data_IF_584950139448
#
_entry.id   IF_584950139448
#
_cell.length_a   1.000
_cell.length_b   1.000
_cell.length_c   1.000
_cell.angle_alpha   90.00
_cell.angle_beta   90.00
_cell.angle_gamma   90.00
#
_symmetry.space_group_name_H-M   'P 1'
#
loop_
_entity.id
_entity.type
_entity.pdbx_description
1 polymer ?
#
# COMPACT_ATOMS: atom_id res chain seq x y z
N UNK A 1 10.26 11.16 5.89
CA UNK A 1 9.34 11.71 7.09
C UNK A 1 8.82 10.83 6.93
N UNK A 2 9.25 10.08 8.48
CA UNK A 2 8.66 9.31 8.73
C UNK A 2 6.88 9.00 8.86
N UNK A 3 6.70 7.85 9.06
CA UNK A 3 4.97 7.32 9.38
C UNK A 3 4.49 7.61 10.94
N UNK A 4 3.71 8.95 10.85
CA UNK A 4 3.06 9.01 11.95
C UNK A 4 2.35 8.30 13.06
N UNK A 5 2.61 7.88 14.59
CA UNK A 5 1.98 6.67 14.98
C UNK A 5 1.49 7.73 15.97
N UNK A 6 -0.24 7.99 16.35
CA UNK A 6 -1.07 8.77 16.83
C UNK A 6 -2.38 8.00 17.81
N UNK A 7 -1.92 8.70 18.97
CA UNK A 7 -2.63 8.08 19.85
C UNK A 7 -4.02 8.36 19.52
N UNK A 8 -5.05 7.52 20.96
CA UNK A 8 -6.09 7.42 21.06
C UNK A 8 -7.31 9.08 21.02
N UNK A 9 -6.60 9.85 21.08
CA UNK A 9 -7.06 10.97 20.78
C UNK A 9 -7.77 11.60 19.41
N UNK A 10 -6.19 11.34 18.67
CA UNK A 10 -6.00 11.26 17.30
C UNK A 10 -7.45 10.72 16.84
N UNK A 11 -8.45 9.30 17.06
CA UNK A 11 -9.45 9.10 16.32
C UNK A 11 -10.53 10.05 17.19
N UNK A 12 -10.86 10.78 16.33
CA UNK A 12 -12.04 11.78 16.50
C UNK A 12 -13.98 10.94 16.41
N UNK A 13 -13.78 10.88 14.92
CA UNK A 13 -15.35 10.21 14.64
C UNK A 13 -15.42 9.51 13.52
N UNK A 14 -15.99 8.46 13.99
CA UNK A 14 -16.78 7.49 13.21
C UNK A 14 -17.75 8.08 12.01
N UNK A 15 -17.08 7.23 10.63
CA UNK A 15 -18.07 7.76 10.07
C UNK A 15 -18.78 7.22 9.05
N UNK A 16 -18.95 5.43 9.47
CA UNK A 16 -19.78 4.58 8.69
C UNK A 16 -18.77 3.41 8.01
N UNK A 17 -19.25 2.68 7.47
CA UNK A 17 -18.81 1.48 6.49
C UNK A 17 -18.26 1.83 5.33
N UNK A 18 -17.27 1.41 4.51
CA UNK A 18 -17.60 1.76 3.14
C UNK A 18 -18.53 0.75 2.20
N UNK A 19 -18.80 1.24 1.69
CA UNK A 19 -19.94 0.29 0.68
C UNK A 19 -19.34 -0.83 0.31
N UNK A 20 -18.32 -1.41 0.15
CA UNK A 20 -17.65 -2.56 0.36
C UNK A 20 -16.14 -2.34 0.89
N UNK A 21 -16.15 -3.38 2.28
CA UNK A 21 -14.89 -3.43 3.10
C UNK A 21 -13.86 -4.26 2.93
N UNK A 22 -13.66 -4.90 1.68
CA UNK A 22 -12.79 -5.53 1.36
C UNK A 22 -12.49 -7.20 1.97
N UNK A 23 -11.63 -7.61 2.25
CA UNK A 23 -10.83 -8.69 3.22
C UNK A 23 -11.27 -8.39 4.82
N UNK A 24 -10.70 -7.26 5.02
CA UNK A 24 -10.38 -6.38 6.28
C UNK A 24 -12.12 -6.04 7.06
N UNK A 25 -12.93 -6.72 7.33
CA UNK A 25 -13.82 -6.63 8.25
C UNK A 25 -13.97 -5.13 9.09
N UNK A 26 -12.97 -4.78 9.83
CA UNK A 26 -12.87 -3.68 10.49
C UNK A 26 -12.59 -2.45 9.93
N UNK A 27 -12.71 -2.47 8.52
CA UNK A 27 -12.59 -1.37 7.48
C UNK A 27 -13.65 -0.39 7.65
N UNK A 28 -13.56 1.06 8.12
CA UNK A 28 -14.07 1.77 8.30
C UNK A 28 -13.65 3.29 8.02
N UNK A 29 -14.68 3.96 7.77
CA UNK A 29 -14.15 5.53 8.04
C UNK A 29 -14.36 6.43 8.79
N UNK A 30 -13.54 7.31 8.91
CA UNK A 30 -13.45 7.86 10.40
C UNK A 30 -12.68 9.21 10.46
N UNK A 31 -12.64 10.33 11.44
CA UNK A 31 -12.11 11.33 11.49
C UNK A 31 -10.86 11.50 11.88
N UNK A 32 -9.58 11.73 11.38
CA UNK A 32 -8.26 11.27 11.95
C UNK A 32 -7.62 13.01 11.95
N UNK A 33 -7.30 13.44 13.52
CA UNK A 33 -6.80 14.50 13.71
C UNK A 33 -5.00 14.33 13.59
N UNK A 34 -4.17 14.75 12.88
CA UNK A 34 -2.96 14.55 12.94
C UNK A 34 -2.61 15.35 14.28
N UNK A 35 -0.84 15.63 13.79
CA UNK A 35 -0.11 15.78 15.13
C UNK A 35 -0.22 17.43 15.17
N UNK A 36 -0.78 18.24 14.39
CA UNK A 36 -0.69 19.94 13.95
C UNK A 36 -2.59 19.69 14.69
N UNK A 37 -3.49 18.86 14.48
CA UNK A 37 -4.85 19.17 14.90
C UNK A 37 -5.44 19.15 13.85
N UNK A 38 -5.32 18.69 12.70
CA UNK A 38 -5.78 19.15 11.40
C UNK A 38 -6.67 17.77 11.35
N UNK A 39 -7.90 17.72 10.97
CA UNK A 39 -8.65 16.93 10.58
C UNK A 39 -8.56 16.29 8.94
N UNK A 40 -8.29 14.86 9.00
CA UNK A 40 -8.46 14.46 7.74
C UNK A 40 -9.25 13.23 7.86
N UNK A 41 -10.78 13.30 6.97
CA UNK A 41 -11.50 12.18 6.40
C UNK A 41 -9.81 10.94 6.10
N UNK A 42 -10.39 9.71 6.79
CA UNK A 42 -9.31 8.45 6.80
C UNK A 42 -10.38 7.49 6.66
N UNK A 43 -9.29 6.39 5.58
CA UNK A 43 -9.59 4.95 6.08
C UNK A 43 -9.04 4.66 6.82
N UNK A 44 -10.14 3.76 7.75
CA UNK A 44 -9.31 2.96 8.82
C UNK A 44 -9.27 1.59 8.96
N UNK A 45 -8.53 0.71 8.80
CA UNK A 45 -8.23 -0.79 9.07
C UNK A 45 -7.37 -1.38 10.66
N UNK A 46 -8.20 -1.58 11.26
CA UNK A 46 -7.55 -2.69 12.53
C UNK A 46 -6.63 -3.87 11.81
N UNK A 47 -5.68 -2.96 12.47
CA UNK A 47 -4.13 -4.11 12.08
C UNK A 47 -3.22 -4.13 13.44
N UNK A 48 -3.65 -5.67 14.38
CA UNK A 48 -2.82 -5.77 15.47
C UNK A 48 -1.50 -6.22 14.72
N UNK A 49 -0.42 -6.11 16.14
CA UNK A 49 0.77 -6.80 15.73
C UNK A 49 1.09 -7.87 15.65
N UNK A 50 0.23 -8.94 15.68
CA UNK A 50 0.56 -10.14 15.55
C UNK A 50 0.54 -10.84 14.23
N UNK A 51 1.06 -9.74 13.04
CA UNK A 51 1.47 -10.07 11.73
C UNK A 51 2.06 -8.83 10.82
N UNK A 52 3.08 -9.08 9.62
CA UNK A 52 3.48 -8.12 8.86
C UNK A 52 2.45 -6.94 8.47
N UNK A 53 1.27 -7.16 8.41
CA UNK A 53 0.07 -5.97 7.69
C UNK A 53 0.21 -4.56 7.97
N UNK A 54 0.70 -4.58 9.45
CA UNK A 54 0.94 -3.31 9.43
C UNK A 54 2.05 -2.45 9.39
N UNK A 55 3.03 -2.87 9.20
CA UNK A 55 4.01 -2.65 9.10
C UNK A 55 4.51 -2.51 7.40
N UNK A 56 4.03 -3.82 6.87
CA UNK A 56 3.90 -3.35 4.99
C UNK A 56 2.92 -2.66 4.72
N UNK A 57 2.19 -1.76 5.09
CA UNK A 57 1.37 -0.61 5.02
C UNK A 57 2.45 0.55 5.19
N UNK A 58 2.69 0.70 6.56
CA UNK A 58 3.58 1.63 6.84
C UNK A 58 5.16 1.92 5.84
N UNK A 59 5.76 0.87 5.45
CA UNK A 59 6.85 0.24 4.81
C UNK A 59 6.51 1.20 3.21
N UNK A 60 5.19 0.13 2.64
CA UNK A 60 4.46 0.52 1.32
C UNK A 60 4.51 2.13 0.96
N UNK A 61 3.81 2.59 2.16
CA UNK A 61 3.50 4.08 2.05
C UNK A 61 4.98 5.42 1.85
N UNK A 62 5.42 4.82 2.96
CA UNK A 62 6.71 5.61 3.12
C UNK A 62 7.51 5.24 1.44
N UNK A 63 7.84 4.12 0.82
CA UNK A 63 8.75 3.92 -0.59
C UNK A 63 7.57 4.45 -1.82
N UNK A 64 6.61 4.40 -1.78
CA UNK A 64 5.71 5.02 -2.64
C UNK A 64 5.94 6.57 -3.04
N UNK A 65 6.11 7.10 -1.74
CA UNK A 65 6.25 8.53 -1.47
C UNK A 65 7.78 8.76 -2.06
N UNK A 66 8.58 8.34 -2.04
CA UNK A 66 9.88 8.28 -2.41
C UNK A 66 10.40 8.07 -3.83
N UNK A 67 9.31 6.92 -4.24
CA UNK A 67 9.55 6.50 -5.58
C UNK A 67 8.63 7.36 -6.64
N UNK A 68 8.08 8.02 -6.39
CA UNK A 68 7.36 8.73 -7.46
C UNK A 68 5.71 8.31 -8.01
N UNK A 69 5.43 7.07 -6.92
CA UNK A 69 4.33 6.55 -7.09
C UNK A 69 3.01 7.68 -6.21
N UNK A 70 1.97 7.42 -7.10
CA UNK A 70 0.79 8.22 -6.62
C UNK A 70 0.29 7.10 -5.41
N UNK A 71 0.33 8.25 -4.14
CA UNK A 71 -0.44 7.60 -3.21
C UNK A 71 -1.46 8.50 -1.84
N UNK A 72 -1.97 8.19 -1.44
CA UNK A 72 -2.96 9.17 -0.53
C UNK A 72 -1.64 10.03 0.12
N UNK A 73 -2.06 11.25 0.27
CA UNK A 73 -1.37 12.29 0.92
C UNK A 73 -1.20 12.61 2.46
N UNK A 74 -1.91 12.21 2.69
CA UNK A 74 -1.61 11.76 4.79
C UNK A 74 -1.96 10.37 4.90
N UNK A 75 -1.43 9.49 5.77
CA UNK A 75 -1.63 7.84 5.90
C UNK A 75 -1.07 8.03 7.39
N UNK A 76 -1.34 7.29 8.35
CA UNK A 76 -0.71 7.17 9.90
C UNK A 76 -0.76 5.95 10.87
N UNK A 77 -0.11 5.59 11.40
CA UNK A 77 -0.56 4.25 12.12
C UNK A 77 -1.46 5.21 13.61
N UNK A 78 -2.95 4.85 13.88
CA UNK A 78 -3.33 5.48 15.01
C UNK A 78 -3.91 3.92 15.70
N UNK A 79 -3.93 4.36 17.44
CA UNK A 79 -4.04 3.65 18.43
C UNK A 79 -5.69 3.56 18.43
N UNK A 80 -6.66 2.66 17.70
CA UNK A 80 -7.90 2.73 17.84
C UNK A 80 -8.81 2.48 19.43
N UNK A 81 -9.22 3.13 19.92
CA UNK A 81 -10.28 2.70 20.98
C UNK A 81 -11.13 1.97 20.76
N UNK A 82 -10.74 0.75 20.79
CA UNK A 82 -11.60 -0.67 20.36
C UNK A 82 -13.17 -0.56 20.94
N UNK A 83 -13.80 -0.55 22.21
CA UNK A 83 -14.60 -0.16 22.92
C UNK A 83 -15.49 1.17 22.18
N UNK A 84 -14.92 1.92 21.93
CA UNK A 84 -15.40 3.35 21.52
C UNK A 84 -16.18 2.40 19.93
N UNK A 85 -14.88 1.88 18.76
CA UNK A 85 -15.27 1.31 17.79
C UNK A 85 -16.24 0.23 17.57
N UNK A 86 -16.39 -0.13 18.95
CA UNK A 86 -17.79 -1.30 19.10
C UNK A 86 -19.10 -1.08 19.74
N UNK A 87 -19.02 0.59 20.17
CA UNK A 87 -20.19 0.81 19.80
C UNK A 87 -20.84 1.73 18.43
N UNK A 88 -19.86 1.13 17.71
CA UNK A 88 -20.27 1.70 15.98
C UNK A 88 -20.73 0.91 15.37
N UNK A 89 -20.45 -0.59 15.30
CA UNK A 89 -20.41 -1.38 14.73
C UNK A 89 -19.73 -2.62 15.39
N UNK A 90 -20.06 -4.39 14.88
CA UNK A 90 -19.99 -5.51 15.43
C UNK A 90 -18.41 -5.63 14.87
N UNK A 91 -17.26 -6.20 15.99
CA UNK A 91 -15.86 -6.18 15.38
C UNK A 91 -16.30 -7.80 15.99
N UNK A 92 -14.77 -8.23 14.93
CA UNK A 92 -14.83 -9.98 15.07
C UNK A 92 -14.15 -9.93 16.63
N UNK A 93 -14.11 -11.40 17.56
CA UNK A 93 -14.29 -11.80 18.90
C UNK A 93 -12.41 -11.70 19.00
N UNK A 94 -11.74 -11.69 18.24
CA UNK A 94 -10.53 -11.63 18.35
C UNK A 94 -9.93 -10.48 18.65
N UNK A 95 -10.80 -9.38 18.85
CA UNK A 95 -10.72 -8.09 19.18
C UNK A 95 -11.31 -7.75 20.34
N UNK A 96 -11.93 -8.59 21.61
CA UNK A 96 -12.20 -8.56 22.53
C UNK A 96 -11.11 -8.85 23.84
N UNK A 97 -11.68 -7.82 24.59
CA UNK A 97 -10.53 -7.47 25.80
C UNK A 97 -9.36 -6.75 25.36
N UNK A 98 -9.49 -6.00 23.78
CA UNK A 98 -8.60 -5.10 23.86
C UNK A 98 -8.64 -3.68 24.19
N UNK A 99 -8.16 -2.92 24.71
CA UNK A 99 -8.36 -1.71 25.08
C UNK A 99 -7.97 -0.58 24.15
N UNK A 100 -7.04 -0.66 23.35
CA UNK A 100 -6.33 -0.08 22.02
C UNK A 100 -6.22 -1.51 21.16
N UNK A 101 -6.15 -1.29 19.66
CA UNK A 101 -5.52 -2.02 18.84
C UNK A 101 -4.64 -0.69 17.31
N UNK A 102 -4.03 -0.95 17.15
CA UNK A 102 -3.68 -0.48 16.21
C UNK A 102 -4.01 -0.10 14.67
N UNK A 103 -3.92 0.71 13.86
CA UNK A 103 -4.84 0.67 12.90
C UNK A 103 -4.08 1.61 11.68
N UNK A 104 -3.88 1.20 10.72
CA UNK A 104 -4.03 2.02 9.29
C UNK A 104 -4.98 2.80 8.70
N UNK A 105 -4.92 3.95 8.54
CA UNK A 105 -4.97 5.40 8.37
C UNK A 105 -4.49 5.87 7.03
N UNK A 106 -5.32 5.75 6.11
CA UNK A 106 -4.87 6.85 4.81
C UNK A 106 -6.43 7.67 4.22
N UNK A 107 -5.68 8.86 3.93
CA UNK A 107 -6.72 10.15 3.59
C UNK A 107 -7.50 9.45 2.23
N UNK A 108 -8.84 9.42 2.63
CA UNK A 108 -9.60 9.55 1.32
C UNK A 108 -9.22 9.96 0.33
N UNK A 109 -8.68 9.32 -1.08
CA UNK A 109 -8.63 9.38 -1.85
C UNK A 109 -9.82 9.65 -2.92
N UNK A 110 -9.82 11.49 -3.00
CA UNK A 110 -11.24 11.40 -4.16
C UNK A 110 -11.26 10.91 -5.94
N UNK A 111 -11.65 9.97 -5.69
CA UNK A 111 -12.00 8.94 -7.19
C UNK A 111 -13.04 7.95 -6.89
N UNK A 112 -12.15 7.10 -7.79
CA UNK A 112 -12.88 5.55 -7.73
C UNK A 112 -12.24 5.05 -7.93
N UNK A 113 -11.79 3.48 -7.25
CA UNK A 113 -11.58 2.21 -7.43
C UNK A 113 -11.89 1.48 -8.60
N UNK A 114 -10.73 1.29 -10.26
CA UNK A 114 -11.09 1.18 -11.25
C UNK A 114 -12.00 -0.16 -11.14
N UNK A 115 -11.96 -0.94 -10.29
CA UNK A 115 -12.98 -2.43 -10.11
C UNK A 115 -14.86 -1.44 -9.97
N UNK A 116 -14.68 -0.42 -9.33
CA UNK A 116 -15.91 0.55 -9.16
C UNK A 116 -16.91 1.14 -10.04
N UNK A 117 -15.88 0.86 -11.02
CA UNK A 117 -16.44 2.07 -12.69
C UNK A 117 -16.72 1.44 -12.97
N UNK A 118 -18.01 1.49 -13.58
CA UNK A 118 -19.42 1.24 -14.10
C UNK A 118 -19.06 -0.36 -15.04
N UNK A 119 -19.54 -1.13 -14.97
CA UNK A 119 -19.53 -2.13 -15.38
C UNK A 119 -19.43 -2.03 -16.91
N UNK A 120 -20.19 -1.52 -17.52
CA UNK A 120 -19.95 -0.71 -18.82
C UNK A 120 -19.14 -0.42 -19.26
N UNK A 121 -18.18 0.16 -19.07
CA UNK A 121 -17.08 0.70 -18.98
C UNK A 121 -15.93 0.20 -18.29
N UNK A 122 -15.99 -0.55 -17.37
CA UNK A 122 -15.10 -1.22 -16.53
C UNK A 122 -14.01 -1.67 -17.65
N UNK A 123 -14.42 -2.08 -18.38
CA UNK A 123 -13.43 -2.84 -19.45
C UNK A 123 -12.48 -1.70 -20.26
N UNK A 124 -12.92 -0.70 -20.30
CA UNK A 124 -12.38 0.36 -21.11
C UNK A 124 -11.12 0.81 -19.96
N UNK A 125 -11.78 1.74 -19.07
CA UNK A 125 -11.80 1.71 -17.54
C UNK A 125 -9.77 1.21 -17.25
N UNK A 126 -10.40 -0.38 -17.03
CA UNK A 126 -8.92 -1.15 -17.12
C UNK A 126 -7.83 -0.78 -18.35
N UNK A 127 -8.16 -1.19 -19.10
CA UNK A 127 -7.02 -0.57 -20.50
C UNK A 127 -6.97 0.80 -20.41
N UNK A 128 -7.34 1.98 -20.06
CA UNK A 128 -7.18 3.17 -19.98
C UNK A 128 -6.28 2.96 -18.41
N UNK A 129 -5.97 2.48 -17.57
CA UNK A 129 -5.25 2.26 -16.26
C UNK A 129 -4.07 1.52 -16.70
N UNK A 130 -4.09 0.44 -17.40
CA UNK A 130 -2.64 -0.32 -18.02
C UNK A 130 -2.11 0.56 -19.03
N UNK A 131 -3.15 1.20 -19.61
CA UNK A 131 -1.78 2.49 -20.47
C UNK A 131 -1.80 3.94 -20.20
N UNK A 132 -1.74 3.96 -18.40
CA UNK A 132 -1.27 5.13 -17.99
C UNK A 132 0.08 5.28 -17.76
N UNK A 133 0.71 6.10 -17.98
CA UNK A 133 2.17 6.01 -17.05
C UNK A 133 2.09 5.52 -15.30
N UNK A 134 1.23 6.11 -14.82
CA UNK A 134 0.89 5.67 -13.34
C UNK A 134 0.67 4.24 -13.33
N UNK A 135 0.51 3.49 -14.01
CA UNK A 135 -0.26 2.01 -13.68
C UNK A 135 1.17 1.26 -13.77
N UNK A 136 2.22 1.90 -14.74
CA UNK A 136 3.63 1.48 -15.04
C UNK A 136 4.56 1.84 -13.57
N UNK A 137 4.69 2.87 -13.39
CA UNK A 137 5.05 3.63 -11.79
C UNK A 137 4.75 2.32 -11.02
N UNK A 138 3.26 1.96 -10.69
CA UNK A 138 2.64 0.87 -9.59
C UNK A 138 2.99 -0.14 -10.25
N UNK A 139 3.57 -0.53 -10.80
CA UNK A 139 3.50 -2.28 -11.48
C UNK A 139 5.20 -2.51 -11.32
N UNK A 140 6.17 -1.31 -11.55
CA UNK A 140 7.21 -1.16 -11.18
C UNK A 140 7.73 -1.57 -10.05
N UNK A 141 7.01 -0.90 -8.70
CA UNK A 141 7.00 -0.54 -7.36
C UNK A 141 6.83 -2.12 -6.63
N UNK A 142 5.96 -2.29 -7.58
CA UNK A 142 5.20 -3.86 -6.91
C UNK A 142 6.24 -4.63 -7.30
N UNK A 143 6.97 -4.67 -8.16
CA UNK A 143 7.79 -5.44 -8.74
C UNK A 143 9.11 -5.78 -7.52
N UNK A 144 9.59 -4.06 -7.73
CA UNK A 144 10.76 -3.90 -6.48
C UNK A 144 10.61 -4.26 -5.22
N UNK A 145 9.24 -4.00 -4.72
CA UNK A 145 8.48 -4.37 -3.36
C UNK A 145 8.39 -5.47 -2.94
N UNK A 146 8.32 -6.84 -4.14
CA UNK A 146 7.82 -7.87 -3.88
C UNK A 146 6.34 -8.05 -3.56
N UNK A 147 5.40 -6.92 -3.82
CA UNK A 147 3.72 -6.88 -3.27
C UNK A 147 2.87 -7.77 -4.86
N UNK A 148 2.10 -9.14 -3.95
CA UNK A 148 1.58 -9.97 -4.36
C UNK A 148 -0.02 -9.81 -4.94
N UNK A 149 -0.71 -8.64 -4.31
CA UNK A 149 -2.50 -8.41 -4.16
C UNK A 149 -2.28 -7.23 -4.69
N UNK A 150 -1.77 -6.51 -5.78
CA UNK A 150 -1.70 -5.95 -6.81
C UNK A 150 -3.17 -5.78 -7.96
N UNK A 151 -4.11 -5.91 -6.98
CA UNK A 151 -5.59 -5.45 -8.05
C UNK A 151 -6.29 -4.39 -8.48
N UNK A 152 -7.15 -4.48 -9.48
CA UNK A 152 -7.77 -2.96 -9.77
C UNK A 152 -8.76 -2.90 -8.51
N UNK A 153 -8.86 -3.28 -7.46
CA UNK A 153 -9.57 -2.68 -6.35
C UNK A 153 -8.75 -1.57 -5.25
N UNK A 154 -6.94 -1.88 -5.51
CA UNK A 154 -6.07 -1.39 -5.03
C UNK A 154 -5.69 -0.09 -5.69
N UNK A 155 -6.11 0.27 -6.74
CA UNK A 155 -5.78 1.54 -7.71
C UNK A 155 -7.32 2.47 -7.74
N UNK A 156 -6.80 3.43 -7.47
CA UNK A 156 -7.79 4.63 -7.09
C UNK A 156 -7.65 5.17 -8.48
N UNK A 157 -8.32 5.58 -9.50
CA UNK A 157 -8.89 6.56 -10.64
C UNK A 157 -8.62 8.12 -9.68
N UNK A 158 -7.99 8.95 -9.69
CA UNK A 158 -8.28 10.01 -9.23
C UNK A 158 -8.93 11.09 -9.71
N UNK A 159 -9.63 11.76 -9.52
CA UNK A 159 -10.72 13.05 -9.55
C UNK A 159 -10.09 13.81 -10.62
N UNK A 160 -8.57 14.20 -9.62
CA UNK A 160 -7.58 14.90 -10.27
C UNK A 160 -7.27 14.45 -11.69
N UNK A 161 -7.55 13.32 -12.68
CA UNK A 161 -6.51 12.53 -13.15
C UNK A 161 -5.25 11.89 -12.51
N UNK A 162 -5.20 10.71 -13.49
CA UNK A 162 -3.98 9.49 -12.78
C UNK A 162 -4.37 8.91 -12.10
N UNK A 163 -3.40 7.60 -11.55
CA UNK A 163 -3.82 6.73 -10.68
C UNK A 163 -3.14 6.67 -9.32
N UNK A 164 -3.34 6.55 -8.51
CA UNK A 164 -3.69 6.35 -7.00
C UNK A 164 -3.37 4.38 -6.97
N UNK A 165 -1.94 4.64 -6.24
CA UNK A 165 -1.80 3.39 -5.29
C UNK A 165 -2.40 3.06 -3.81
N UNK A 166 -3.19 2.06 -3.40
CA UNK A 166 -3.29 1.96 -2.03
C UNK A 166 -3.55 0.57 -1.78
N UNK A 167 -3.33 0.62 -0.57
CA UNK A 167 -3.79 -0.88 0.20
C UNK A 167 -1.96 -1.64 -0.04
N UNK A 168 -0.72 -1.27 0.41
CA UNK A 168 0.26 -2.62 0.32
C UNK A 168 0.42 -3.76 1.31
N UNK A 169 -0.75 -3.93 1.75
CA UNK A 169 -0.54 -5.28 3.14
C UNK A 169 0.64 -6.23 2.65
N UNK A 170 0.20 -6.46 1.29
CA UNK A 170 0.98 -7.65 0.87
C UNK A 170 2.51 -7.57 0.40
N UNK A 171 3.14 -5.83 0.51
CA UNK A 171 4.62 -5.88 0.28
C UNK A 171 5.30 -6.75 0.18
N UNK A 172 6.82 -7.17 0.44
CA UNK A 172 7.98 -7.85 0.80
C UNK A 172 7.39 -9.49 1.01
N UNK A 173 6.73 -10.06 0.29
CA UNK A 173 5.93 -11.03 0.91
C UNK A 173 6.93 -12.05 0.57
N UNK A 174 8.03 -12.59 0.25
CA UNK A 174 8.84 -13.73 0.61
C UNK A 174 9.79 -13.57 1.61
N UNK A 175 9.73 -12.28 2.09
CA UNK A 175 10.50 -11.85 3.32
C UNK A 175 9.33 -11.78 4.68
N UNK A 176 8.57 -10.69 4.42
CA UNK A 176 7.69 -11.00 5.72
C UNK A 176 6.74 -12.03 5.67
N UNK A 177 5.58 -12.44 4.96
CA UNK A 177 4.77 -13.32 4.31
C UNK A 177 4.78 -15.10 4.28
N UNK A 178 5.43 -15.18 3.37
CA UNK A 178 5.44 -16.43 3.06
C UNK A 178 6.19 -17.33 4.27
N UNK A 179 7.31 -16.70 5.09
CA UNK A 179 7.99 -17.27 6.29
C UNK A 179 6.81 -17.64 7.86
N UNK A 180 5.57 -17.40 7.53
CA UNK A 180 4.52 -17.12 8.84
C UNK A 180 3.66 -18.62 7.84
N UNK A 181 4.17 -19.28 6.48
CA UNK A 181 3.12 -19.86 6.42
C UNK A 181 1.77 -18.99 5.45
N UNK A 182 1.82 -18.07 5.21
CA UNK A 182 0.87 -17.08 4.69
C UNK A 182 1.27 -16.61 3.16
N UNK A 183 0.52 -17.14 2.04
CA UNK A 183 0.72 -17.07 1.19
C UNK A 183 -0.42 -15.99 0.38
N UNK A 184 0.24 -15.05 -0.54
CA UNK A 184 -1.05 -14.21 -1.71
C UNK A 184 -1.48 -15.26 -3.10
N UNK A 185 -2.40 -15.00 -3.25
CA UNK A 185 -2.79 -15.25 -4.92
C UNK A 185 -1.86 -14.29 -5.54
N UNK A 186 -1.01 -14.45 -6.58
CA UNK A 186 -0.12 -13.20 -7.12
C UNK A 186 -1.52 -12.86 -8.40
N UNK A 187 -1.29 -11.29 -7.97
CA UNK A 187 -2.39 -10.41 -8.41
C UNK A 187 -1.32 -8.98 -8.68
N UNK A 188 -1.17 -8.90 -10.05
CA UNK A 188 -0.07 -7.78 -10.15
C UNK A 188 -0.49 -7.13 -11.85
N UNK A 189 -0.66 -5.76 -11.78
CA UNK A 189 -1.04 -5.00 -13.03
C UNK A 189 -0.14 -5.58 -13.90
N UNK A 190 1.28 -5.96 -13.84
CA UNK A 190 2.26 -6.74 -15.55
C UNK A 190 1.17 -7.92 -15.71
N UNK A 191 0.81 -8.68 -14.67
CA UNK A 191 -0.31 -10.00 -15.48
C UNK A 191 -1.14 -9.17 -15.87
N UNK A 192 -1.68 -8.37 -15.27
CA UNK A 192 -3.31 -7.97 -15.88
C UNK A 192 -2.76 -7.32 -17.46
N UNK A 193 -1.77 -6.55 -17.56
CA UNK A 193 -1.44 -5.93 -18.51
C UNK A 193 -1.35 -6.85 -20.20
N UNK A 194 -0.13 -7.74 -19.49
CA UNK A 194 -0.30 -8.95 -20.39
C UNK A 194 -1.83 -9.75 -20.83
N UNK A 195 -2.86 -9.91 -20.24
CA UNK A 195 -3.99 -10.47 -20.71
C UNK A 195 -5.04 -9.21 -21.56
N UNK A 196 -4.61 -8.07 -21.29
CA UNK A 196 -5.36 -7.05 -22.04
C UNK A 196 -4.92 -6.49 -22.31
N UNK A 197 -3.72 -5.81 -22.93
CA UNK A 197 -3.28 -5.21 -23.91
C UNK A 197 -2.85 -6.01 -25.37
N UNK A 198 -2.35 -5.55 -26.05
CA UNK A 198 -1.46 -6.19 -27.34
C UNK A 198 -0.17 -6.33 -26.99
N UNK A 199 0.49 -7.13 -27.60
CA UNK A 199 1.99 -7.95 -27.78
C UNK A 199 2.94 -6.25 -27.75
N UNK A 200 2.37 -4.96 -29.01
CA UNK A 200 2.86 -4.06 -29.21
C UNK A 200 2.76 -2.99 -27.46
N UNK A 201 1.68 -3.21 -27.17
CA UNK A 201 1.46 -2.40 -25.81
C UNK A 201 1.95 -2.63 -24.44
N UNK A 202 2.06 -4.24 -24.59
CA UNK A 202 2.46 -5.16 -23.32
C UNK A 202 4.09 -4.81 -23.38
N UNK A 203 5.14 -4.78 -24.62
CA UNK A 203 6.22 -4.53 -24.64
C UNK A 203 6.61 -3.05 -24.14
N UNK A 204 5.52 -1.79 -24.60
CA UNK A 204 5.69 -0.52 -24.37
C UNK A 204 5.76 -0.63 -22.75
N UNK A 205 4.73 -1.18 -22.12
CA UNK A 205 4.25 -1.36 -20.67
C UNK A 205 5.71 -1.93 -20.36
N UNK A 206 6.39 -2.69 -20.58
CA UNK A 206 7.60 -3.51 -19.74
C UNK A 206 8.35 -2.42 -19.54
N UNK A 207 8.80 -1.87 -20.75
CA UNK A 207 10.21 -0.82 -20.50
C UNK A 207 9.81 0.25 -19.91
N UNK A 208 8.53 1.13 -19.88
CA UNK A 208 8.28 2.10 -19.24
C UNK A 208 8.38 1.88 -17.87
N UNK A 209 7.87 0.45 -17.50
CA UNK A 209 8.66 -0.12 -15.62
C UNK A 209 9.50 0.04 -15.63
N UNK A 210 10.71 -0.65 -16.72
CA UNK A 210 11.76 -0.80 -16.57
C UNK A 210 12.51 0.56 -15.94
N UNK A 211 12.03 1.94 -17.46
CA UNK A 211 12.70 3.23 -16.45
C UNK A 211 12.18 4.06 -15.50
N UNK A 212 11.10 3.06 -14.87
CA UNK A 212 10.20 4.07 -13.94
C UNK A 212 11.50 3.10 -12.73
N UNK A 213 11.65 2.28 -12.65
CA UNK A 213 12.58 1.65 -11.51
C UNK A 213 13.68 2.27 -11.24
N UNK A 214 14.33 2.86 -12.54
CA UNK A 214 15.62 3.67 -12.32
C UNK A 214 15.54 4.93 -11.24
N UNK A 215 14.68 5.24 -10.65
CA UNK A 215 14.58 6.02 -9.55
C UNK A 215 14.56 4.87 -7.99
N UNK A 216 14.51 3.25 -8.35
CA UNK A 216 13.95 3.58 -7.02
C UNK A 216 15.15 3.05 -5.84
N UNK A 217 16.30 3.08 -6.34
CA UNK A 217 18.31 3.33 -5.51
C UNK A 217 17.96 4.20 -4.75
N UNK A 218 17.82 5.28 -5.26
CA UNK A 218 17.53 6.54 -4.90
C UNK A 218 16.30 6.87 -4.18
N UNK A 219 14.96 6.01 -4.10
CA UNK A 219 14.17 6.23 -3.31
C UNK A 219 14.21 5.70 -2.01
N UNK A 220 14.73 4.58 -1.67
CA UNK A 220 15.16 3.68 -1.08
C UNK A 220 16.46 4.26 -0.34
N UNK A 221 17.52 4.69 -0.08
CA UNK A 221 18.35 6.16 0.09
C UNK A 221 17.72 7.24 1.27
N UNK A 222 16.57 7.56 0.42
CA UNK A 222 15.45 8.52 0.88
C UNK A 222 14.91 8.59 2.15
N UNK A 223 14.46 6.89 2.06
CA UNK A 223 13.65 6.32 3.01
C UNK A 223 14.29 5.65 4.03
N UNK A 224 15.65 5.30 3.96
CA UNK A 224 16.08 4.55 4.52
C UNK A 224 16.36 4.71 6.74
N UNK A 225 16.24 5.85 6.89
CA UNK A 225 16.29 6.46 8.09
C UNK A 225 14.74 6.49 8.33
N UNK A 226 13.59 6.44 7.68
CA UNK A 226 12.53 6.62 7.87
C UNK A 226 11.36 4.94 8.12
N UNK A 227 12.46 4.63 7.16
CA UNK A 227 12.35 2.49 7.37
C UNK A 227 13.10 2.15 8.71
N UNK A 228 13.91 2.23 9.25
CA UNK A 228 14.62 2.38 10.60
C UNK A 228 13.86 2.61 11.49
N UNK A 229 13.04 3.59 12.02
CA UNK A 229 12.64 4.41 12.33
C UNK A 229 11.15 3.69 12.52
N UNK A 230 10.40 3.25 11.80
CA UNK A 230 9.18 2.62 11.70
C UNK A 230 9.22 1.06 11.99
N UNK A 231 10.36 0.74 11.54
CA UNK A 231 10.64 -1.19 11.56
C UNK A 231 10.78 -1.17 13.69
N UNK A 232 11.82 -0.02 13.79
CA UNK A 232 11.85 0.08 15.27
C UNK A 232 11.02 -0.12 16.91
N UNK A 233 9.94 1.09 15.77
CA UNK A 233 8.16 1.11 16.88
C UNK A 233 7.61 0.03 16.90
N UNK A 234 7.63 -0.63 15.43
CA UNK A 234 5.95 -1.95 15.58
C UNK A 234 7.04 -3.23 15.82
N UNK A 235 8.58 -3.49 15.68
CA UNK A 235 8.69 -4.83 15.96
C UNK A 235 10.49 -4.25 16.79
N UNK A 236 10.30 -4.05 17.79
CA UNK A 236 11.59 -3.69 18.16
C UNK A 236 12.37 -4.51 18.89
N UNK A 237 11.62 -6.15 19.23
CA UNK A 237 12.83 -6.96 18.96
C UNK A 237 13.78 -7.71 18.28
N UNK A 238 13.21 -6.96 16.98
CA UNK A 238 13.40 -7.86 15.73
C UNK A 238 14.10 -6.34 14.59
N UNK A 239 14.16 -5.82 15.23
CA UNK A 239 14.24 -3.95 14.48
C UNK A 239 15.60 -4.49 13.66
N UNK A 240 16.60 -4.56 14.42
CA UNK A 240 18.16 -4.74 13.58
C UNK A 240 18.02 -5.19 12.41
N UNK A 241 17.76 -6.90 12.74
CA UNK A 241 17.80 -7.78 11.54
C UNK A 241 16.86 -7.67 10.70
N UNK A 242 15.27 -7.17 10.63
CA UNK A 242 14.42 -6.79 9.79
C UNK A 242 14.89 -6.04 9.24
N UNK A 243 15.31 -4.88 9.99
CA UNK A 243 16.07 -3.53 9.19
C UNK A 243 16.73 -3.76 7.82
N UNK A 244 17.50 -4.81 8.18
CA UNK A 244 19.05 -5.36 7.26
C UNK A 244 18.36 -5.94 6.27
N UNK A 245 17.46 -7.30 6.76
CA UNK A 245 17.00 -8.15 5.39
C UNK A 245 15.88 -7.23 4.35
N UNK A 246 15.44 -6.27 4.89
CA UNK A 246 14.20 -5.30 4.03
C UNK A 246 15.13 -4.27 3.24
N UNK A 247 16.33 -3.95 4.04
CA UNK A 247 17.08 -3.30 3.11
C UNK A 247 17.89 -3.42 1.95
N UNK A 248 18.71 -5.24 2.15
CA UNK A 248 19.32 -5.60 1.10
C UNK A 248 18.24 -6.04 0.38
N UNK A 249 17.12 -6.95 0.45
CA UNK A 249 16.85 -7.11 -0.27
C UNK A 249 15.63 -6.22 -1.68
N UNK A 250 15.23 -4.37 -0.94
CA UNK A 250 14.97 -3.57 -1.84
C UNK A 250 16.26 -3.29 -2.46
N UNK A 251 17.78 -2.74 -2.24
CA UNK A 251 18.77 -2.70 -2.69
C UNK A 251 19.15 -3.54 -3.65
N UNK A 252 19.33 -4.29 -3.70
CA UNK A 252 19.31 -5.50 -4.29
C UNK A 252 18.26 -5.42 -5.90
N UNK A 253 17.03 -5.47 -5.28
CA UNK A 253 16.12 -4.91 -6.32
C UNK A 253 15.75 -3.82 -7.41
N UNK A 254 16.29 -2.49 -6.57
CA UNK A 254 16.60 -1.31 -6.65
C UNK A 254 18.05 -1.22 -8.06
N UNK A 255 18.96 -1.80 -7.67
CA UNK A 255 20.01 -1.39 -8.65
C UNK A 255 19.73 -1.59 -10.23
N UNK A 256 20.53 -0.70 -10.86
CA UNK A 256 20.06 -0.15 -12.20
C UNK A 256 20.20 -1.29 -12.94
N UNK A 257 19.31 -1.67 -13.94
CA UNK A 257 19.02 -2.71 -14.66
C UNK A 257 18.06 -3.88 -14.41
N UNK A 258 18.35 -3.52 -12.84
CA UNK A 258 18.11 -5.14 -12.41
C UNK A 258 16.16 -5.47 -12.95
N UNK A 259 15.59 -4.29 -12.71
CA UNK A 259 13.88 -4.87 -13.49
C UNK A 259 14.06 -4.58 -14.85
N UNK A 260 14.70 -4.42 -15.62
CA UNK A 260 15.07 -4.18 -17.42
C UNK A 260 15.38 -5.40 -17.55
N UNK A 261 16.92 -6.16 -16.59
CA UNK A 261 16.89 -7.73 -16.94
C UNK A 261 15.82 -8.69 -16.32
N UNK A 262 15.34 -8.70 -15.30
CA UNK A 262 14.22 -9.44 -15.08
C UNK A 262 12.92 -9.57 -15.92
N UNK A 263 12.26 -8.64 -16.46
CA UNK A 263 11.28 -8.34 -17.17
C UNK A 263 12.04 -8.73 -18.96
N UNK A 264 13.26 -8.71 -19.29
CA UNK A 264 13.95 -9.13 -21.05
C UNK A 264 13.83 -8.02 -21.35
N UNK A 265 13.82 -6.73 -21.32
CA UNK A 265 13.98 -5.84 -21.70
C UNK A 265 14.67 -4.75 -22.11
N UNK A 266 15.29 -3.75 -22.89
CA UNK A 266 16.43 -2.35 -22.59
C UNK A 266 15.61 -1.47 -22.87
N UNK A 267 16.16 -0.68 -21.66
CA UNK A 267 15.90 0.58 -21.26
C UNK A 267 16.67 1.52 -20.54
#
# INVERSE_FOLDING_TARGET
MSVPILDASAWREFRGKPGNAGLNETTHLARIADASGKIHDCFVKLLPLDGAALLCEAIGWLLARKSDVSCPAFAAIVLVPVDKLRKCGPLPSKFDGMALCPAWCSEIVAGKVVRQIHKMFYFTARKNCLRSKDARKIAAFDQWGDLRDRNFGNVIQSSKGGYVAIDHESILHDLLWAPTGRGFEERSLMVEARKALSTADYQRFQVDMAHAANGHAQALVDAKADLADIISKLIPEHAPAATQAIVQMLDQRGQSGWLSNNLGVIA
#
